data_IF_197333243542
#
_entry.id   IF_197333243542
#
_cell.length_a   1.000
_cell.length_b   1.000
_cell.length_c   1.000
_cell.angle_alpha   90.00
_cell.angle_beta   90.00
_cell.angle_gamma   90.00
#
_symmetry.space_group_name_H-M   'P 1'
#
loop_
_entity.id
_entity.type
_entity.pdbx_description
1 polymer ?
#
# COMPACT_ATOMS: atom_id res chain seq x y z
N UNK A 1 54.58 31.43 -16.38
CA UNK A 1 53.03 31.57 -16.07
C UNK A 1 52.60 30.42 -16.91
N UNK A 2 52.33 29.23 -15.91
CA UNK A 2 51.29 28.42 -15.80
C UNK A 2 50.94 27.87 -15.12
N UNK A 3 50.01 28.17 -14.10
CA UNK A 3 48.89 27.76 -13.29
C UNK A 3 48.44 26.51 -13.49
N UNK A 4 49.16 25.33 -12.76
CA UNK A 4 48.23 23.82 -12.51
C UNK A 4 47.21 24.37 -11.74
N UNK A 5 45.91 24.12 -12.45
CA UNK A 5 44.68 23.79 -11.68
C UNK A 5 45.26 22.63 -10.61
N UNK A 6 45.10 22.85 -9.78
CA UNK A 6 44.32 21.92 -8.73
C UNK A 6 42.93 21.37 -8.58
N UNK A 7 42.83 20.35 -9.50
CA UNK A 7 41.54 19.77 -9.30
C UNK A 7 40.84 19.19 -7.94
N UNK A 8 40.84 19.82 -6.92
CA UNK A 8 40.18 19.45 -5.93
C UNK A 8 39.26 17.84 -5.71
N UNK A 9 39.59 16.72 -5.76
CA UNK A 9 38.82 16.31 -5.90
C UNK A 9 37.41 15.71 -4.45
N UNK A 10 36.75 16.00 -5.07
CA UNK A 10 35.18 16.11 -4.73
C UNK A 10 34.90 14.61 -4.17
N UNK A 11 35.02 14.57 -2.73
CA UNK A 11 34.69 13.24 -1.94
C UNK A 11 33.22 12.49 -2.22
N UNK A 12 33.03 11.57 -3.12
CA UNK A 12 31.56 10.78 -3.69
C UNK A 12 31.63 10.63 -2.11
N UNK A 13 31.13 11.05 -1.43
CA UNK A 13 30.33 9.95 -0.04
C UNK A 13 29.43 9.15 -0.54
N UNK A 14 30.01 8.07 -0.55
CA UNK A 14 28.89 6.47 -0.55
C UNK A 14 27.99 6.78 0.44
N UNK A 15 27.12 7.60 0.26
CA UNK A 15 25.97 7.37 1.86
C UNK A 15 25.37 6.11 1.38
N UNK A 16 24.96 5.94 2.24
CA UNK A 16 24.51 4.26 2.78
C UNK A 16 22.90 4.18 2.59
N UNK A 17 22.48 3.22 2.18
CA UNK A 17 20.90 3.83 1.58
C UNK A 17 20.19 4.04 3.15
N UNK A 18 20.61 3.66 4.26
CA UNK A 18 19.91 4.04 5.83
C UNK A 18 20.04 5.59 5.96
N UNK A 19 21.20 6.08 5.64
CA UNK A 19 21.49 7.49 5.22
C UNK A 19 20.45 8.55 4.78
N UNK A 20 20.12 7.77 3.54
CA UNK A 20 19.43 8.99 2.61
C UNK A 20 18.45 8.58 3.13
N UNK A 21 17.79 7.38 3.50
CA UNK A 21 16.33 7.31 4.37
C UNK A 21 15.92 7.88 5.34
N UNK A 22 17.33 7.69 6.24
CA UNK A 22 17.15 8.67 7.69
C UNK A 22 17.36 10.65 7.03
N UNK A 23 17.63 10.99 6.38
CA UNK A 23 17.88 12.64 5.62
C UNK A 23 16.48 12.96 5.38
N UNK A 24 16.17 12.03 4.60
CA UNK A 24 14.62 12.58 3.59
C UNK A 24 13.04 11.81 4.60
N UNK A 25 13.29 11.21 5.20
CA UNK A 25 12.90 11.57 6.67
C UNK A 25 12.38 12.27 7.60
N UNK A 26 13.62 12.79 8.08
CA UNK A 26 13.70 14.34 8.71
C UNK A 26 13.85 15.88 7.94
N UNK A 27 13.94 15.50 6.76
CA UNK A 27 13.27 16.95 5.85
C UNK A 27 11.56 16.78 5.21
N UNK A 28 10.98 15.48 5.10
CA UNK A 28 9.50 15.35 4.85
C UNK A 28 8.58 16.37 5.37
N UNK A 29 8.20 16.79 4.75
CA UNK A 29 6.96 17.90 4.96
C UNK A 29 5.70 17.37 6.05
N UNK A 30 5.25 18.04 6.78
CA UNK A 30 3.72 17.49 7.32
C UNK A 30 2.61 17.19 6.55
N UNK A 31 2.83 16.79 5.72
CA UNK A 31 1.96 16.45 4.55
C UNK A 31 2.35 15.15 4.37
N UNK A 32 3.87 14.93 4.15
CA UNK A 32 4.62 13.26 4.23
C UNK A 32 4.11 12.37 4.89
N UNK A 33 4.44 13.05 6.48
CA UNK A 33 4.19 12.53 8.04
C UNK A 33 2.42 12.32 8.04
N UNK A 34 1.70 13.26 7.88
CA UNK A 34 0.88 12.96 7.81
C UNK A 34 0.12 11.68 7.06
N UNK A 35 0.04 11.09 5.77
CA UNK A 35 -0.22 10.31 4.76
C UNK A 35 0.57 8.77 5.43
N UNK A 36 1.60 9.17 6.00
CA UNK A 36 3.08 7.66 7.04
C UNK A 36 1.67 7.31 8.12
N UNK A 37 1.30 8.46 9.15
CA UNK A 37 0.86 8.20 10.12
C UNK A 37 -0.74 7.69 9.82
N UNK A 38 -1.52 8.05 8.61
CA UNK A 38 -2.96 7.85 7.93
C UNK A 38 -2.73 6.05 7.57
N UNK A 39 -1.79 5.44 6.81
CA UNK A 39 -1.53 4.45 6.09
C UNK A 39 -1.27 3.23 7.13
N UNK A 40 -0.64 3.60 8.55
CA UNK A 40 0.05 2.92 9.46
C UNK A 40 -0.80 2.81 10.09
N UNK A 41 -1.53 3.56 10.67
CA UNK A 41 -3.47 3.87 10.83
C UNK A 41 -4.15 2.30 10.65
N UNK A 42 -4.18 2.54 8.89
CA UNK A 42 -5.08 1.49 8.94
C UNK A 42 -4.05 0.57 8.56
N UNK A 43 -3.08 0.03 8.35
CA UNK A 43 -2.31 -1.23 8.76
C UNK A 43 -2.80 -1.90 9.93
N UNK A 44 -2.38 -0.87 11.38
CA UNK A 44 -2.56 -1.38 12.26
C UNK A 44 -4.41 -1.62 12.66
N UNK A 45 -5.19 -1.12 12.08
CA UNK A 45 -6.59 -1.60 12.02
C UNK A 45 -6.90 -2.58 11.46
N UNK A 46 -6.25 -2.93 10.10
CA UNK A 46 -6.09 -4.34 9.30
C UNK A 46 -5.71 -5.62 10.04
N UNK A 47 -4.78 -4.93 10.82
CA UNK A 47 -3.73 -6.84 11.54
C UNK A 47 -4.57 -6.78 12.98
N UNK A 48 -5.10 -5.83 13.45
CA UNK A 48 -5.69 -6.15 15.01
C UNK A 48 -7.25 -6.02 14.92
N UNK A 49 -7.94 -6.06 13.75
CA UNK A 49 -9.17 -5.98 13.31
C UNK A 49 -9.95 -6.95 14.25
N UNK A 50 -9.08 -8.54 14.33
CA UNK A 50 -10.26 -9.11 15.50
C UNK A 50 -10.33 -9.24 16.59
N UNK A 51 -9.13 -8.04 17.42
CA UNK A 51 -9.23 -7.68 18.96
C UNK A 51 -10.19 -6.52 18.30
N UNK A 52 -9.98 -5.65 18.19
CA UNK A 52 -10.88 -4.29 18.02
C UNK A 52 -11.89 -4.45 17.70
N UNK A 53 -12.76 -5.21 16.94
CA UNK A 53 -13.78 -5.45 16.61
C UNK A 53 -14.60 -5.98 17.48
N UNK A 54 -16.05 -5.88 17.74
CA UNK A 54 -16.79 -5.86 18.90
C UNK A 54 -17.38 -6.82 18.85
N UNK A 55 -17.53 -7.48 17.41
CA UNK A 55 -18.76 -8.73 17.44
C UNK A 55 -17.66 -9.48 16.46
N UNK A 56 -17.90 -10.40 15.89
CA UNK A 56 -17.48 -11.55 14.81
C UNK A 56 -18.02 -11.27 13.47
N UNK A 57 -17.48 -11.15 13.12
CA UNK A 57 -17.14 -10.56 11.52
C UNK A 57 -18.30 -11.87 10.57
N UNK A 58 -18.93 -12.76 10.82
CA UNK A 58 -20.14 -13.55 9.70
C UNK A 58 -21.40 -13.37 11.55
N UNK A 59 -21.44 -12.74 12.82
CA UNK A 59 -22.01 -12.15 13.80
C UNK A 59 -23.25 -11.99 12.97
N UNK A 60 -24.69 -12.26 13.07
CA UNK A 60 -25.59 -11.88 12.62
C UNK A 60 -26.84 -11.39 14.00
N UNK A 61 -27.26 -10.24 14.36
CA UNK A 61 -28.36 -10.24 15.22
C UNK A 61 -29.88 -10.15 14.53
N UNK A 62 -30.94 -10.22 15.65
CA UNK A 62 -32.00 -10.04 15.25
C UNK A 62 -32.84 -8.86 14.57
N UNK A 63 -31.87 -7.49 15.08
CA UNK A 63 -32.42 -6.47 14.67
C UNK A 63 -31.58 -5.99 13.22
N UNK A 64 -32.46 -5.69 12.70
CA UNK A 64 -31.88 -5.12 11.34
C UNK A 64 -32.09 -3.64 11.52
N UNK A 65 -31.37 -2.78 10.75
CA UNK A 65 -31.42 -1.76 10.55
C UNK A 65 -31.70 -1.06 12.29
N UNK A 66 -31.24 -1.70 12.99
CA UNK A 66 -30.77 -1.46 14.43
C UNK A 66 -30.35 0.43 14.32
N UNK A 67 -30.60 1.47 15.22
CA UNK A 67 -30.03 2.64 14.92
C UNK A 67 -28.60 2.27 15.82
N UNK A 68 -28.02 3.85 15.83
CA UNK A 68 -26.84 3.62 16.60
C UNK A 68 -27.50 3.63 18.09
N UNK A 69 -26.93 2.49 18.80
CA UNK A 69 -26.87 2.79 20.66
C UNK A 69 -25.57 2.16 20.90
N UNK A 70 -25.34 2.03 22.66
CA UNK A 70 -24.48 1.37 23.28
C UNK A 70 -23.78 -0.39 22.74
N UNK A 71 -24.82 -0.82 22.24
CA UNK A 71 -24.32 -2.02 22.00
C UNK A 71 -24.26 -2.42 20.22
N UNK A 72 -24.94 -1.55 19.34
CA UNK A 72 -24.33 -1.55 18.28
C UNK A 72 -23.79 0.35 17.89
N UNK A 73 -22.51 0.81 18.20
CA UNK A 73 -22.29 2.10 17.85
C UNK A 73 -22.81 2.44 16.57
N UNK A 74 -22.29 2.02 15.84
CA UNK A 74 -23.24 2.64 14.34
C UNK A 74 -24.34 1.97 13.79
N UNK A 75 -24.97 1.32 14.47
CA UNK A 75 -26.38 0.14 14.04
C UNK A 75 -25.94 -0.69 13.57
N UNK A 76 -26.92 -1.68 13.30
CA UNK A 76 -26.89 -2.77 11.96
C UNK A 76 -27.52 -2.35 10.48
N UNK A 77 -26.92 -3.59 9.62
CA UNK A 77 -27.14 -3.66 8.10
C UNK A 77 -28.75 -4.18 8.44
N UNK A 78 -28.97 -4.28 7.21
CA UNK A 78 -29.90 -4.89 6.69
C UNK A 78 -30.40 -6.31 7.11
N UNK A 79 -29.01 -6.93 7.57
CA UNK A 79 -29.00 -8.24 7.64
C UNK A 79 -28.90 -8.17 9.04
N UNK A 80 -29.09 -7.28 9.58
CA UNK A 80 -28.74 -7.20 11.64
C UNK A 80 -27.09 -7.62 11.51
N UNK A 81 -26.25 -7.39 11.26
CA UNK A 81 -25.09 -7.53 11.67
C UNK A 81 -24.66 -6.20 11.95
N UNK A 82 -23.90 -6.03 12.91
CA UNK A 82 -23.06 -4.81 13.60
C UNK A 82 -21.97 -3.97 12.39
N UNK A 83 -22.35 -2.80 12.17
CA UNK A 83 -21.87 -2.36 10.81
C UNK A 83 -20.25 -1.63 10.88
N UNK A 84 -20.23 -1.18 12.11
CA UNK A 84 -18.68 -0.84 12.91
C UNK A 84 -17.39 -2.13 12.91
N UNK A 85 -18.20 -3.51 13.20
CA UNK A 85 -17.47 -4.83 12.66
C UNK A 85 -17.03 -5.06 11.06
N UNK A 86 -18.07 -4.51 10.82
CA UNK A 86 -18.12 -4.63 9.35
C UNK A 86 -17.00 -3.58 8.28
N UNK A 87 -17.09 -2.61 9.20
CA UNK A 87 -16.33 -1.51 8.68
C UNK A 87 -14.51 -2.16 8.82
N UNK A 88 -14.11 -2.76 10.44
CA UNK A 88 -12.77 -2.82 10.72
C UNK A 88 -12.85 -4.21 9.62
N UNK A 89 -13.41 -5.44 9.50
CA UNK A 89 -13.08 -6.61 8.95
C UNK A 89 -13.12 -6.55 7.46
N UNK A 90 -13.96 -5.07 7.19
CA UNK A 90 -13.96 -4.70 5.52
C UNK A 90 -12.54 -4.29 5.36
N UNK A 91 -12.06 -3.22 5.75
CA UNK A 91 -10.77 -2.43 5.94
C UNK A 91 -9.34 -3.58 5.98
N UNK A 92 -9.43 -4.43 6.83
CA UNK A 92 -8.88 -6.12 6.60
C UNK A 92 -8.93 -6.77 5.57
N UNK A 93 -9.76 -6.74 4.45
CA UNK A 93 -10.12 -7.67 3.50
C UNK A 93 -9.64 -6.96 2.42
N UNK A 94 -10.11 -5.44 2.02
CA UNK A 94 -9.35 -4.94 0.96
C UNK A 94 -8.23 -4.45 0.91
N UNK A 95 -7.85 -3.98 2.37
CA UNK A 95 -6.06 -4.04 2.38
C UNK A 95 -5.58 -5.08 1.93
N UNK A 96 -5.74 -6.77 2.59
CA UNK A 96 -4.91 -7.88 2.03
C UNK A 96 -5.60 -8.01 1.16
N UNK A 97 -6.73 -8.21 0.12
CA UNK A 97 -6.77 -8.34 -1.05
C UNK A 97 -5.91 -7.37 -1.97
N UNK A 98 -6.16 -6.33 -1.98
CA UNK A 98 -5.26 -4.87 -2.74
C UNK A 98 -3.36 -5.12 -2.67
N UNK A 99 -3.28 -5.49 -1.73
CA UNK A 99 -1.97 -6.19 -1.06
C UNK A 99 -1.45 -7.47 -2.08
N UNK A 100 -1.90 -8.39 -2.23
CA UNK A 100 -2.07 -9.73 -2.57
C UNK A 100 -2.05 -9.59 -4.27
N UNK A 101 -3.43 -8.50 -4.65
CA UNK A 101 -3.07 -8.22 -6.10
C UNK A 101 -1.73 -7.31 -6.89
N UNK A 102 -1.66 -6.50 -5.71
CA UNK A 102 -0.37 -5.27 -6.11
C UNK A 102 0.85 -6.66 -6.60
N UNK A 103 1.03 -7.39 -5.71
CA UNK A 103 1.76 -8.41 -5.58
C UNK A 103 2.24 -9.18 -7.21
N UNK A 104 1.12 -9.79 -7.24
CA UNK A 104 0.97 -10.56 -8.29
C UNK A 104 0.87 -9.90 -9.73
N UNK A 105 0.21 -8.77 -9.51
CA UNK A 105 0.71 -7.89 -10.81
C UNK A 105 1.87 -7.49 -11.19
N UNK A 106 3.05 -7.22 -10.02
CA UNK A 106 4.32 -6.55 -10.41
C UNK A 106 4.71 -8.29 -10.51
N UNK A 107 5.32 -9.12 -9.97
CA UNK A 107 5.60 -10.85 -10.15
C UNK A 107 5.25 -11.21 -11.63
N UNK A 108 3.97 -10.84 -12.08
CA UNK A 108 4.06 -11.13 -13.59
C UNK A 108 4.64 -9.98 -14.35
N UNK A 109 4.34 -9.03 -14.15
CA UNK A 109 4.70 -7.68 -14.70
C UNK A 109 6.27 -7.76 -14.99
N UNK A 110 7.05 -8.15 -13.71
CA UNK A 110 8.47 -7.94 -13.76
C UNK A 110 8.46 -9.41 -14.52
N UNK A 111 7.93 -10.44 -14.44
CA UNK A 111 8.36 -11.82 -15.50
C UNK A 111 8.45 -11.35 -16.72
N UNK A 112 6.85 -10.78 -17.28
CA UNK A 112 7.08 -10.34 -18.48
C UNK A 112 8.11 -9.01 -19.15
N UNK A 113 8.41 -8.58 -18.37
CA UNK A 113 9.48 -7.59 -18.68
C UNK A 113 10.72 -7.86 -18.88
N UNK A 114 11.15 -8.67 -17.98
CA UNK A 114 12.50 -9.40 -17.98
C UNK A 114 12.17 -10.28 -19.24
N UNK A 115 11.41 -11.15 -20.35
CA UNK A 115 11.20 -12.31 -20.70
C UNK A 115 11.26 -11.19 -22.37
N UNK A 116 10.76 -10.43 -22.33
CA UNK A 116 10.77 -9.20 -23.23
C UNK A 116 11.79 -8.46 -23.68
N UNK A 117 12.61 -7.92 -22.82
CA UNK A 117 14.12 -7.82 -22.41
C UNK A 117 15.39 -8.55 -23.05
N UNK A 118 15.00 -9.61 -22.94
CA UNK A 118 15.91 -10.85 -23.18
C UNK A 118 15.84 -11.29 -24.61
N UNK A 119 14.42 -11.67 -24.80
CA UNK A 119 14.13 -12.33 -25.95
C UNK A 119 13.91 -11.75 -27.24
N UNK A 120 13.83 -10.41 -27.28
CA UNK A 120 14.09 -9.28 -28.18
C UNK A 120 13.32 -9.75 -29.56
N UNK A 121 12.27 -10.01 -29.44
CA UNK A 121 11.77 -10.80 -30.28
C UNK A 121 10.48 -11.09 -30.93
N UNK A 122 9.30 -11.73 -31.19
CA UNK A 122 7.76 -11.48 -31.60
C UNK A 122 7.39 -11.49 -30.20
N UNK A 123 7.37 -11.77 -29.05
CA UNK A 123 7.12 -11.94 -27.72
C UNK A 123 6.88 -10.42 -27.30
N UNK A 124 8.55 -9.37 -27.32
CA UNK A 124 8.76 -7.93 -27.36
C UNK A 124 7.64 -7.27 -28.20
N UNK A 125 7.80 -7.51 -29.32
CA UNK A 125 6.01 -7.22 -29.91
C UNK A 125 5.05 -6.83 -29.49
N UNK A 126 4.72 -7.96 -29.23
CA UNK A 126 3.58 -8.66 -28.80
C UNK A 126 3.51 -7.28 -27.28
N UNK A 127 4.30 -7.48 -26.24
CA UNK A 127 3.85 -7.26 -25.26
C UNK A 127 4.25 -5.62 -25.30
N UNK A 128 4.88 -4.83 -26.20
CA UNK A 128 4.96 -3.47 -26.44
C UNK A 128 3.30 -3.33 -27.18
N UNK A 129 2.79 -3.73 -28.01
CA UNK A 129 1.86 -3.33 -28.59
C UNK A 129 0.76 -3.33 -27.39
N UNK A 130 -0.11 -4.53 -26.71
CA UNK A 130 -0.46 -4.30 -25.65
C UNK A 130 -0.46 -3.49 -24.70
N UNK A 131 0.78 -2.72 -24.21
CA UNK A 131 0.99 -1.28 -23.58
C UNK A 131 0.38 -0.66 -24.56
N UNK A 132 0.49 -0.32 -25.51
CA UNK A 132 0.54 0.91 -26.31
C UNK A 132 -1.15 0.97 -26.53
N UNK A 133 -2.09 -0.47 -26.74
CA UNK A 133 -3.43 -0.49 -26.52
C UNK A 133 -4.22 0.18 -25.20
N UNK A 134 -3.32 0.03 -24.38
CA UNK A 134 -4.11 0.22 -23.05
C UNK A 134 -3.61 1.30 -22.51
N UNK A 135 -3.03 2.37 -23.03
CA UNK A 135 -2.51 3.48 -22.71
C UNK A 135 -3.11 4.86 -23.75
#
# INVERSE_FOLDING_TARGET
MTSTEHVVAVPRQRRTRASRVKTALKKAPFSAWFGVVVILGYVFVALLAPWIAPYGETQVFTEAFAPWSQEFIVGTDQLGRDVLTRLIYGARNTIGIAFATTLLSFAVGVTLGLLAAMYRGWLDQILSRAVDVLM
#
